data_IF_704329292277
#
_entry.id   IF_704329292277
#
_cell.length_a   1.000
_cell.length_b   1.000
_cell.length_c   1.000
_cell.angle_alpha   90.00
_cell.angle_beta   90.00
_cell.angle_gamma   90.00
#
_symmetry.space_group_name_H-M   'P 1'
#
loop_
_entity.id
_entity.type
_entity.pdbx_description
1 polymer ?
#
# COMPACT_ATOMS: atom_id res chain seq x y z
N UNK A 1 -20.03 10.62 -17.20
CA UNK A 1 -19.59 11.09 -15.55
C UNK A 1 -17.90 10.18 -15.69
N UNK A 2 -17.46 11.37 -14.64
CA UNK A 2 -15.86 10.90 -14.65
C UNK A 2 -15.93 9.84 -13.42
N UNK A 3 -14.74 8.97 -12.96
CA UNK A 3 -14.77 8.14 -12.28
C UNK A 3 -13.32 7.99 -11.54
N UNK A 4 -13.14 7.83 -10.66
CA UNK A 4 -12.19 7.13 -9.99
C UNK A 4 -11.53 5.66 -9.81
N UNK A 5 -10.78 4.69 -10.21
CA UNK A 5 -10.71 3.33 -10.53
C UNK A 5 -9.67 3.85 -9.43
N UNK A 6 -9.57 2.77 -8.58
CA UNK A 6 -8.34 2.28 -7.68
C UNK A 6 -8.15 1.35 -7.84
N UNK A 7 -6.93 0.55 -7.84
CA UNK A 7 -6.49 -0.54 -7.80
C UNK A 7 -5.25 -0.94 -6.87
N UNK A 8 -5.30 -1.84 -6.45
CA UNK A 8 -4.14 -2.79 -5.42
C UNK A 8 -3.78 -3.67 -6.25
N UNK A 9 -1.86 -3.71 -6.49
CA UNK A 9 -1.11 -4.06 -7.08
C UNK A 9 -1.13 -5.46 -6.60
N UNK A 10 -0.60 -6.13 -6.10
CA UNK A 10 -0.20 -7.46 -5.54
C UNK A 10 -1.05 -8.30 -5.54
N UNK A 11 -1.62 -9.11 -6.83
CA UNK A 11 -2.25 -9.60 -6.22
C UNK A 11 -3.98 -9.13 -7.25
N UNK A 12 -3.60 -7.90 -7.46
CA UNK A 12 -4.93 -7.34 -8.19
C UNK A 12 -4.40 -6.92 -9.29
N UNK A 13 -3.70 -5.46 -9.66
CA UNK A 13 -3.23 -5.59 -11.04
C UNK A 13 -2.04 -6.39 -11.38
N UNK A 14 -1.38 -6.48 -11.13
CA UNK A 14 -0.09 -7.56 -11.11
C UNK A 14 -0.63 -9.32 -11.34
N UNK A 15 -0.33 -9.84 -12.35
CA UNK A 15 -0.49 -11.03 -12.49
C UNK A 15 0.50 -11.96 -11.55
N UNK A 16 0.43 -12.86 -11.22
CA UNK A 16 1.25 -14.42 -10.34
C UNK A 16 2.99 -13.62 -10.96
N UNK A 17 2.89 -13.30 -11.91
CA UNK A 17 4.77 -13.63 -13.11
C UNK A 17 4.52 -12.39 -12.51
N UNK A 18 3.83 -11.31 -11.89
CA UNK A 18 4.11 -9.93 -11.38
C UNK A 18 4.42 -9.15 -12.90
N UNK A 19 3.78 -9.13 -13.87
CA UNK A 19 3.16 -8.23 -14.97
C UNK A 19 1.63 -7.78 -15.12
N UNK A 20 1.77 -6.98 -15.74
CA UNK A 20 0.33 -6.37 -16.04
C UNK A 20 0.30 -6.66 -17.34
N UNK A 21 -0.96 -7.18 -17.48
CA UNK A 21 -1.53 -8.04 -19.01
C UNK A 21 -1.65 -7.03 -19.60
N UNK A 22 -1.48 -7.24 -21.25
CA UNK A 22 -1.79 -5.88 -22.22
C UNK A 22 -3.25 -5.31 -22.15
N UNK A 23 -4.35 -6.63 -22.19
CA UNK A 23 -5.25 -6.42 -21.56
C UNK A 23 -5.91 -5.44 -20.89
N UNK A 24 -5.67 -5.42 -19.59
CA UNK A 24 -5.69 -4.82 -18.19
C UNK A 24 -5.05 -3.30 -18.75
N UNK A 25 -3.62 -3.27 -19.16
CA UNK A 25 -3.06 -2.03 -19.68
C UNK A 25 -4.34 -1.13 -20.68
N UNK A 26 -4.57 -1.98 -21.72
CA UNK A 26 -5.22 -1.34 -22.45
C UNK A 26 -7.05 -0.74 -21.62
N UNK A 27 -7.37 -1.48 -21.24
CA UNK A 27 -8.80 -1.09 -20.71
C UNK A 27 -8.49 -0.19 -19.65
N UNK A 28 -7.49 -0.12 -19.12
CA UNK A 28 -7.13 1.41 -18.20
C UNK A 28 -6.77 2.54 -19.27
N UNK A 29 -6.21 2.47 -19.72
CA UNK A 29 -5.32 3.54 -20.66
C UNK A 29 -6.66 4.02 -21.50
N UNK A 30 -7.85 2.92 -22.09
CA UNK A 30 -9.36 3.36 -22.73
C UNK A 30 -9.86 4.54 -21.56
N UNK A 31 -10.14 3.77 -20.31
CA UNK A 31 -10.99 4.26 -19.44
C UNK A 31 -10.25 6.02 -18.89
N UNK A 32 -8.70 5.97 -18.76
CA UNK A 32 -8.47 7.68 -18.90
C UNK A 32 -8.49 8.25 -19.73
N UNK A 33 -8.48 7.77 -20.89
CA UNK A 33 -9.35 8.56 -22.00
C UNK A 33 -10.33 8.97 -22.61
N UNK A 34 -11.40 8.10 -21.77
CA UNK A 34 -12.74 8.68 -21.47
C UNK A 34 -12.76 9.74 -20.33
N UNK A 35 -11.75 10.04 -19.72
CA UNK A 35 -11.98 11.29 -18.70
C UNK A 35 -11.50 10.59 -17.34
N UNK A 36 -11.40 9.17 -16.96
CA UNK A 36 -11.43 9.11 -15.99
C UNK A 36 -10.06 9.15 -15.34
N UNK A 37 -10.00 8.71 -13.62
CA UNK A 37 -8.51 9.26 -13.35
C UNK A 37 -8.49 7.66 -12.34
N UNK A 38 -7.12 6.62 -13.09
CA UNK A 38 -6.65 5.43 -12.08
C UNK A 38 -5.61 5.57 -11.35
N UNK A 39 -5.80 5.21 -10.08
CA UNK A 39 -5.13 5.18 -9.25
C UNK A 39 -4.80 4.13 -8.75
N UNK A 40 -3.39 4.10 -8.44
CA UNK A 40 -2.56 2.56 -7.68
C UNK A 40 -2.49 2.86 -5.78
N UNK A 41 -3.33 1.79 -5.43
CA UNK A 41 -2.87 1.98 -3.91
C UNK A 41 -2.56 0.56 -3.26
N UNK A 42 -1.30 1.34 -2.83
CA UNK A 42 -0.41 -0.11 -2.35
C UNK A 42 0.42 -0.22 -1.11
N UNK A 43 0.91 -1.03 -0.22
CA UNK A 43 1.17 -1.19 0.59
C UNK A 43 2.90 -0.64 0.08
N UNK A 44 3.30 -1.06 -1.31
CA UNK A 44 4.60 -0.17 -1.35
C UNK A 44 5.26 1.28 -1.42
N UNK A 45 6.22 1.26 -1.11
CA UNK A 45 6.58 2.89 -1.31
C UNK A 45 6.58 3.38 -2.20
N UNK A 46 6.41 4.43 -2.98
CA UNK A 46 6.13 5.44 -4.01
C UNK A 46 6.95 5.07 -5.42
N UNK A 47 8.59 5.16 -4.38
CA UNK A 47 9.35 4.76 -5.05
C UNK A 47 9.33 3.10 -5.93
N UNK A 48 8.69 2.15 -5.25
CA UNK A 48 8.70 0.60 -5.58
C UNK A 48 7.56 0.78 -6.60
N UNK A 49 7.03 1.40 -7.03
CA UNK A 49 6.15 1.08 -8.44
C UNK A 49 5.98 2.25 -9.74
N UNK A 50 7.12 2.86 -9.45
CA UNK A 50 7.79 3.50 -10.98
C UNK A 50 7.75 2.43 -12.29
N UNK A 51 8.39 1.13 -11.85
CA UNK A 51 7.84 0.39 -13.19
C UNK A 51 6.64 0.01 -13.55
N UNK A 52 5.56 -0.03 -12.59
CA UNK A 52 4.40 -0.48 -13.51
C UNK A 52 3.42 0.89 -14.06
N UNK A 53 3.91 2.17 -13.63
CA UNK A 53 3.03 3.61 -13.91
C UNK A 53 3.95 4.03 -15.11
N UNK A 54 5.36 3.48 -15.17
CA UNK A 54 6.04 3.38 -16.69
C UNK A 54 5.46 2.86 -17.95
N UNK A 55 4.92 1.58 -17.16
CA UNK A 55 4.51 0.62 -18.45
C UNK A 55 2.78 0.84 -18.58
N UNK A 56 1.97 1.49 -17.66
CA UNK A 56 0.53 2.15 -17.67
C UNK A 56 0.63 2.67 -19.16
N UNK A 57 1.79 3.72 -18.57
CA UNK A 57 1.62 4.84 -19.52
C UNK A 57 0.32 5.65 -19.89
N UNK A 58 -0.27 5.83 -18.76
CA UNK A 58 -1.99 6.32 -18.71
C UNK A 58 -1.60 7.79 -19.25
N UNK A 59 -2.89 7.72 -20.55
CA UNK A 59 -2.55 9.18 -20.73
C UNK A 59 -3.00 10.42 -20.04
N UNK A 60 -3.70 10.60 -18.84
CA UNK A 60 -4.10 11.87 -18.02
C UNK A 60 -2.98 12.37 -17.43
N UNK A 61 -3.51 13.67 -17.01
CA UNK A 61 -2.27 14.75 -16.66
C UNK A 61 -1.68 14.52 -14.82
N UNK A 62 -2.88 13.56 -14.55
CA UNK A 62 -2.53 13.49 -12.74
C UNK A 62 -1.99 11.74 -12.63
N UNK A 63 -0.90 11.38 -12.07
CA UNK A 63 -1.14 10.19 -11.34
C UNK A 63 -1.18 9.59 -9.68
N UNK A 64 -1.75 9.81 -9.69
CA UNK A 64 -2.24 9.36 -8.09
C UNK A 64 -1.74 8.66 -7.73
N UNK A 65 -1.30 8.35 -6.64
CA UNK A 65 -0.86 6.95 -5.57
C UNK A 65 -1.24 7.07 -4.45
N UNK A 66 -1.73 5.92 -4.05
CA UNK A 66 -2.10 5.67 -2.45
C UNK A 66 -1.11 4.97 -2.23
N UNK A 67 0.29 5.22 -1.43
CA UNK A 67 1.27 4.61 -1.24
C UNK A 67 1.26 4.21 0.74
N UNK A 68 2.28 3.32 0.64
CA UNK A 68 2.18 3.03 2.44
C UNK A 68 1.16 2.32 2.94
N UNK A 69 -0.26 1.75 2.54
CA UNK A 69 -1.16 1.45 2.45
C UNK A 69 -2.22 2.60 2.85
N UNK A 70 -2.30 3.24 2.33
CA UNK A 70 -2.85 5.15 2.93
C UNK A 70 -2.05 5.62 3.69
N UNK A 71 -0.84 5.38 4.03
CA UNK A 71 -0.23 6.68 5.32
C UNK A 71 0.09 7.96 3.95
N UNK A 72 0.24 8.21 2.92
CA UNK A 72 0.83 8.59 1.69
C UNK A 72 -0.24 8.71 0.40
N UNK A 73 -0.87 9.42 0.38
CA UNK A 73 -1.37 9.99 -1.36
C UNK A 73 -1.33 10.98 -1.82
N UNK A 74 0.02 10.85 -3.12
CA UNK A 74 0.53 12.27 -3.97
C UNK A 74 0.00 11.43 -5.00
N UNK A 75 0.57 12.87 -6.07
CA UNK A 75 0.68 12.93 -7.40
C UNK A 75 1.87 12.51 -7.54
N UNK A 76 1.56 11.63 -8.59
CA UNK A 76 3.74 11.09 -9.00
C UNK A 76 3.87 11.96 -10.12
N UNK A 77 3.45 12.49 -10.46
CA UNK A 77 4.21 13.14 -11.51
C UNK A 77 4.92 14.67 -11.25
N UNK A 78 3.88 15.73 -10.39
CA UNK A 78 3.99 16.74 -9.76
C UNK A 78 4.45 16.68 -8.24
N UNK A 79 4.23 15.39 -7.43
CA UNK A 79 5.24 15.14 -6.58
C UNK A 79 4.14 15.58 -5.35
N UNK A 80 2.80 16.48 -5.74
CA UNK A 80 1.76 16.87 -5.25
C UNK A 80 1.56 16.06 -3.97
N UNK A 81 1.46 16.35 -2.47
CA UNK A 81 1.28 15.71 -1.63
C UNK A 81 -0.61 16.07 -0.96
N UNK A 82 -1.37 15.13 -1.25
CA UNK A 82 -2.84 14.90 -1.34
C UNK A 82 -3.34 14.87 -0.03
N UNK A 83 -2.78 13.64 0.66
CA UNK A 83 -2.73 13.29 1.90
C UNK A 83 -1.63 12.61 2.63
N UNK A 84 -1.41 12.59 4.19
CA UNK A 84 -0.12 11.85 4.47
C UNK A 84 -0.84 11.73 6.13
N UNK A 85 -0.52 10.87 6.55
CA UNK A 85 -0.37 10.08 7.89
C UNK A 85 0.32 9.27 8.20
N UNK A 86 1.22 10.22 9.36
CA UNK A 86 2.51 9.54 9.43
C UNK A 86 2.59 9.04 10.94
N UNK A 87 3.86 8.14 11.47
CA UNK A 87 4.51 8.05 12.89
C UNK A 87 5.10 9.21 12.81
N UNK A 88 5.15 9.63 14.63
CA UNK A 88 6.14 10.34 15.17
C UNK A 88 7.79 9.95 14.68
N UNK A 89 8.91 10.88 14.72
CA UNK A 89 9.84 10.64 15.10
C UNK A 89 10.46 9.48 16.32
N UNK A 90 9.57 10.20 17.32
CA UNK A 90 9.30 10.25 19.06
C UNK A 90 8.62 8.35 18.88
N UNK A 91 7.95 8.20 18.55
CA UNK A 91 6.82 7.13 17.97
C UNK A 91 7.38 5.99 17.47
N UNK A 92 8.22 6.87 16.39
CA UNK A 92 9.32 5.54 15.91
C UNK A 92 10.50 4.85 16.61
N UNK A 93 11.09 5.98 17.38
CA UNK A 93 12.04 5.28 18.53
C UNK A 93 11.63 4.04 19.09
N UNK A 94 10.16 4.64 19.72
CA UNK A 94 9.36 3.74 21.13
C UNK A 94 9.40 2.19 20.07
N UNK A 95 9.08 2.38 19.03
CA UNK A 95 8.33 1.11 17.72
C UNK A 95 10.11 0.24 17.95
N UNK A 96 11.35 1.08 17.51
CA UNK A 96 12.88 0.70 17.40
C UNK A 96 13.28 0.12 18.58
N UNK A 97 13.06 0.59 19.83
CA UNK A 97 13.50 0.04 21.33
C UNK A 97 12.51 -1.54 21.61
N UNK A 98 10.99 -1.42 21.29
CA UNK A 98 10.75 -2.34 21.07
C UNK A 98 10.86 -3.51 20.38
N UNK A 99 11.42 -3.05 18.89
CA UNK A 99 11.71 -4.58 18.10
C UNK A 99 12.81 -5.03 18.38
N UNK A 100 14.04 -4.24 19.11
CA UNK A 100 15.83 -4.22 19.39
C UNK A 100 15.60 -5.45 20.40
N UNK A 101 14.45 -4.92 21.65
CA UNK A 101 14.31 -5.83 22.63
C UNK A 101 13.69 -7.44 21.88
N UNK A 102 12.78 -7.28 20.92
CA UNK A 102 12.38 -8.43 20.73
C UNK A 102 13.37 -9.30 19.43
N UNK A 103 14.22 -8.87 19.46
CA UNK A 103 15.41 -9.37 18.10
C UNK A 103 15.00 -9.42 16.93
N UNK A 104 14.46 -8.26 16.88
CA UNK A 104 14.27 -8.07 15.20
C UNK A 104 15.08 -7.17 14.65
N UNK A 105 15.56 -6.54 13.27
CA UNK A 105 15.75 -5.82 12.53
C UNK A 105 14.49 -5.06 12.53
N UNK A 106 15.09 -3.97 12.16
CA UNK A 106 14.40 -2.31 12.15
C UNK A 106 14.34 -1.50 10.69
N UNK A 107 13.45 -1.58 9.93
CA UNK A 107 13.22 -0.33 8.95
C UNK A 107 12.43 1.04 9.47
N UNK A 108 12.72 2.16 8.68
CA UNK A 108 11.99 2.99 8.93
C UNK A 108 11.52 3.81 7.52
N UNK A 109 10.54 4.46 7.25
CA UNK A 109 10.51 4.79 5.80
C UNK A 109 9.59 6.18 5.82
N UNK A 110 10.56 7.32 5.70
CA UNK A 110 9.91 9.01 5.32
C UNK A 110 10.06 9.10 3.72
N UNK A 111 9.17 10.16 3.64
CA UNK A 111 9.57 11.10 2.47
C UNK A 111 10.65 11.15 1.76
N UNK A 112 11.86 11.06 2.69
CA UNK A 112 13.31 11.61 2.15
C UNK A 112 13.93 10.43 2.36
N UNK A 113 14.00 9.43 3.06
CA UNK A 113 15.28 8.67 3.44
C UNK A 113 14.28 7.01 3.66
N UNK A 114 14.57 6.30 3.46
CA UNK A 114 14.59 4.82 3.97
C UNK A 114 15.77 4.53 5.47
N UNK A 115 15.68 4.22 6.24
CA UNK A 115 16.13 4.37 7.63
C UNK A 115 16.53 2.43 7.57
N UNK A 116 17.80 1.85 8.48
CA UNK A 116 18.12 0.80 8.97
C UNK A 116 18.78 0.96 9.80
N UNK A 117 18.64 0.20 11.30
CA UNK A 117 19.93 0.00 12.30
C UNK A 117 20.52 -0.93 11.64
N UNK A 118 21.91 -0.73 11.98
CA UNK A 118 22.86 -1.23 11.22
C UNK A 118 23.49 -2.49 12.05
N UNK A 119 23.35 -1.97 13.26
CA UNK A 119 23.66 -3.40 14.19
C UNK A 119 22.48 -4.67 14.05
N UNK A 120 21.49 -4.02 14.17
CA UNK A 120 20.10 -5.33 13.98
C UNK A 120 20.05 -5.85 12.77
N UNK A 121 20.22 -5.10 11.54
CA UNK A 121 20.24 -5.82 10.59
C UNK A 121 21.61 -6.12 9.95
N UNK A 122 22.32 -6.23 10.51
CA UNK A 122 23.86 -6.71 9.78
C UNK A 122 23.43 -8.19 10.01
N UNK A 123 23.42 -9.37 8.70
CA UNK A 123 23.52 -10.12 8.56
C UNK A 123 21.80 -10.81 8.28
N UNK A 124 20.97 -9.72 8.94
CA UNK A 124 19.25 -9.81 8.60
C UNK A 124 18.86 -10.13 7.32
N UNK A 125 18.60 -11.48 6.40
CA UNK A 125 18.40 -11.49 5.36
C UNK A 125 17.11 -10.47 4.90
N UNK A 126 16.31 -10.43 5.51
CA UNK A 126 15.08 -9.99 5.30
C UNK A 126 15.25 -8.25 4.78
N UNK A 127 16.16 -7.42 5.38
CA UNK A 127 16.35 -6.08 4.87
C UNK A 127 16.98 -6.19 3.32
N UNK A 128 17.20 -7.08 2.90
CA UNK A 128 17.93 -7.04 1.35
C UNK A 128 16.50 -7.67 0.70
N UNK A 129 15.69 -8.37 1.07
CA UNK A 129 14.41 -8.85 0.45
C UNK A 129 13.79 -7.65 0.65
N UNK A 130 13.07 -6.29 1.68
CA UNK A 130 12.53 -5.36 1.27
C UNK A 130 13.54 -4.58 0.30
N UNK A 131 14.12 -3.92 0.32
CA UNK A 131 15.14 -3.50 -0.38
C UNK A 131 14.82 -3.90 -1.45
N UNK A 132 15.15 -4.88 -2.19
CA UNK A 132 15.21 -5.82 -3.75
C UNK A 132 13.70 -5.79 -3.90
N UNK A 133 12.99 -6.03 -3.12
CA UNK A 133 11.31 -6.32 -3.86
C UNK A 133 10.88 -4.74 -4.23
N UNK A 134 11.04 -3.54 -3.58
CA UNK A 134 10.60 -2.84 -3.79
C UNK A 134 11.74 -1.83 -4.84
N UNK A 135 13.00 -2.06 -5.47
CA UNK A 135 13.91 -1.89 -5.95
C UNK A 135 14.25 0.00 -5.41
N UNK A 136 14.41 -0.18 -3.87
CA UNK A 136 15.04 0.91 -2.60
C UNK A 136 16.24 0.43 -2.67
N UNK A 137 16.75 1.79 -2.17
CA UNK A 137 17.77 1.99 -0.92
C UNK A 137 17.57 2.14 0.22
N UNK A 138 17.90 2.03 1.34
CA UNK A 138 18.66 2.62 2.63
C UNK A 138 19.20 2.87 3.21
N UNK A 139 19.90 3.97 3.94
CA UNK A 139 20.71 4.16 4.91
C UNK A 139 21.14 3.27 6.32
N UNK A 140 21.76 3.47 6.63
CA UNK A 140 22.26 3.16 8.11
C UNK A 140 22.01 4.24 8.56
N UNK A 141 21.19 4.43 10.28
CA UNK A 141 20.86 5.66 11.18
C UNK A 141 20.77 4.89 12.18
N UNK A 142 21.30 6.12 13.50
CA UNK A 142 21.20 5.65 14.46
C UNK A 142 20.09 6.02 15.15
N UNK A 143 18.82 5.29 15.29
CA UNK A 143 17.56 5.46 15.56
C UNK A 143 17.16 6.46 16.80
N UNK A 144 18.19 6.05 17.49
CA UNK A 144 18.13 7.49 18.90
C UNK A 144 18.54 8.71 18.48
N UNK A 145 18.66 8.87 17.29
CA UNK A 145 19.61 10.31 17.02
C UNK A 145 18.44 10.82 15.77
N UNK A 146 17.15 10.45 15.56
CA UNK A 146 15.87 10.35 14.94
C UNK A 146 15.35 11.74 15.88
N UNK A 147 15.03 12.92 14.95
CA UNK A 147 14.64 14.32 15.83
C UNK A 147 12.62 13.90 15.71
N UNK A 148 12.21 14.05 17.42
CA UNK A 148 11.22 14.29 17.77
C UNK A 148 9.83 14.21 16.43
N UNK A 149 10.18 15.16 15.90
CA UNK A 149 9.42 15.74 14.64
C UNK A 149 9.36 15.11 13.57
N UNK A 150 10.56 14.14 13.37
CA UNK A 150 10.90 13.55 12.27
C UNK A 150 9.47 12.37 11.56
N UNK A 151 9.15 12.84 10.34
CA UNK A 151 7.72 12.11 10.05
C UNK A 151 8.22 10.96 9.52
N UNK A 152 7.22 9.75 9.69
CA UNK A 152 7.91 8.35 8.81
C UNK A 152 6.74 7.70 8.55
N UNK A 153 6.27 7.43 7.21
CA UNK A 153 5.12 6.74 6.64
C UNK A 153 4.58 5.40 7.21
N UNK A 154 5.94 4.64 7.30
CA UNK A 154 5.59 3.30 8.04
C UNK A 154 7.47 2.56 8.73
N UNK A 155 6.85 1.93 9.64
CA UNK A 155 8.30 1.78 10.74
C UNK A 155 7.89 0.01 10.60
N UNK A 156 8.91 -0.90 10.37
CA UNK A 156 8.83 -2.38 9.93
C UNK A 156 9.89 -3.04 11.03
N UNK A 157 9.34 -4.34 11.47
CA UNK A 157 10.34 -5.14 12.09
C UNK A 157 10.20 -6.15 10.73
N UNK A 158 11.92 -6.65 10.86
CA UNK A 158 11.89 -7.74 10.17
C UNK A 158 13.02 -8.72 10.88
N UNK A 159 12.42 -9.79 10.85
CA UNK A 159 12.73 -11.15 11.73
C UNK A 159 12.39 -12.48 11.28
N UNK A 160 12.82 -13.60 11.82
CA UNK A 160 12.17 -14.46 11.51
C UNK A 160 11.00 -15.11 11.54
N UNK A 161 9.78 -15.40 11.45
CA UNK A 161 8.43 -15.54 11.78
C UNK A 161 7.86 -15.84 12.97
N UNK A 162 8.84 -17.15 13.71
CA UNK A 162 8.53 -17.25 15.02
C UNK A 162 9.23 -16.27 16.20
N UNK A 163 9.61 -15.31 15.80
CA UNK A 163 10.11 -14.27 16.57
C UNK A 163 8.98 -13.32 16.45
N UNK A 164 8.53 -12.71 15.52
CA UNK A 164 7.52 -12.01 15.00
C UNK A 164 5.84 -12.42 15.80
N UNK A 165 5.82 -13.72 15.87
CA UNK A 165 4.91 -14.34 16.31
C UNK A 165 4.71 -14.63 17.54
N UNK A 166 6.09 -14.76 18.46
CA UNK A 166 6.15 -14.39 19.83
C UNK A 166 5.71 -12.88 20.32
N UNK A 167 6.36 -12.48 19.65
CA UNK A 167 6.30 -10.55 19.74
C UNK A 167 4.78 -10.25 19.99
N UNK A 168 4.05 -10.40 18.80
CA UNK A 168 2.64 -10.06 18.93
C UNK A 168 1.51 -10.72 19.81
N UNK A 169 2.34 -11.78 21.09
CA UNK A 169 1.32 -12.19 21.96
C UNK A 169 1.91 -11.47 23.20
N UNK A 170 2.59 -10.56 22.90
CA UNK A 170 3.15 -9.97 24.22
C UNK A 170 2.09 -8.66 24.72
N UNK A 171 2.55 -8.21 25.87
CA UNK A 171 1.90 -7.13 26.48
C UNK A 171 2.32 -5.66 25.32
N UNK A 172 3.48 -5.60 24.81
CA UNK A 172 4.17 -4.23 24.51
C UNK A 172 3.60 -4.59 23.21
N UNK A 173 3.46 -5.39 22.56
CA UNK A 173 2.84 -5.57 21.14
C UNK A 173 1.36 -4.91 21.02
N UNK A 174 0.56 -5.50 22.21
CA UNK A 174 -0.83 -5.00 22.44
C UNK A 174 -1.22 -3.94 22.69
N UNK A 175 -0.19 -2.99 23.58
CA UNK A 175 0.33 -1.71 23.66
C UNK A 175 0.51 -0.59 22.40
N UNK A 176 1.28 -1.55 21.66
CA UNK A 176 1.37 -0.84 20.03
C UNK A 176 0.72 -0.89 18.96
N UNK A 177 -0.33 -2.01 19.00
CA UNK A 177 -1.36 -2.24 18.27
C UNK A 177 -2.38 -1.25 18.57
N UNK A 178 -2.58 -0.72 20.41
CA UNK A 178 -3.52 -0.24 20.39
C UNK A 178 -3.47 1.25 20.08
N UNK A 179 -2.40 1.70 19.62
CA UNK A 179 -1.69 3.02 19.22
C UNK A 179 -1.56 3.08 17.23
N UNK A 180 -1.20 1.71 17.03
CA UNK A 180 -1.16 1.98 15.64
C UNK A 180 -1.75 0.81 14.78
N UNK A 181 -1.84 1.11 13.51
CA UNK A 181 -2.18 0.04 12.77
C UNK A 181 -1.16 -0.85 12.44
N UNK A 182 -0.92 -2.20 12.93
CA UNK A 182 -0.16 -3.43 12.74
C UNK A 182 -0.48 -4.25 11.53
N UNK A 183 0.01 -4.58 10.67
CA UNK A 183 0.05 -5.21 9.87
C UNK A 183 1.63 -6.71 9.78
N UNK A 184 1.10 -7.75 9.34
CA UNK A 184 2.02 -8.97 8.83
C UNK A 184 1.86 -9.03 7.34
N UNK A 185 2.76 -8.20 6.46
CA UNK A 185 2.80 -7.98 5.09
C UNK A 185 3.37 -9.28 4.19
N UNK A 186 4.17 -9.79 5.41
CA UNK A 186 5.13 -11.32 4.94
C UNK A 186 5.33 -11.90 5.83
N UNK A 187 5.33 -13.21 6.21
CA UNK A 187 5.33 -14.17 7.05
C UNK A 187 7.01 -13.36 8.39
N UNK A 188 7.48 -12.77 7.59
CA UNK A 188 8.59 -12.18 8.07
C UNK A 188 8.89 -10.85 8.33
N UNK A 189 7.85 -9.49 8.00
CA UNK A 189 7.53 -8.74 7.79
C UNK A 189 6.40 -8.14 8.93
N UNK A 190 6.24 -7.24 9.92
CA UNK A 190 5.08 -6.81 11.08
C UNK A 190 5.30 -4.87 10.79
N UNK A 191 4.19 -4.45 10.20
CA UNK A 191 4.34 -3.36 9.87
C UNK A 191 3.94 -2.32 10.84
N UNK A 192 3.99 -1.56 11.18
CA UNK A 192 3.07 -0.16 12.15
C UNK A 192 3.30 1.07 11.13
N UNK A 193 1.90 1.25 11.10
CA UNK A 193 1.50 2.74 10.36
C UNK A 193 0.45 3.27 11.14
N UNK A 194 -0.02 4.48 11.10
CA UNK A 194 -0.80 5.69 11.40
C UNK A 194 -1.63 5.10 11.61
N UNK A 195 -2.78 5.00 12.46
CA UNK A 195 -4.16 4.17 12.42
C UNK A 195 -4.86 4.87 11.18
N UNK A 196 -4.95 6.31 11.12
CA UNK A 196 -5.62 7.08 10.53
C UNK A 196 -5.42 6.79 9.18
N UNK A 197 -4.31 6.65 8.84
CA UNK A 197 -3.42 5.64 6.99
C UNK A 197 -3.95 4.92 6.83
N UNK A 198 -5.19 4.96 6.02
CA UNK A 198 -5.92 3.37 5.37
C UNK A 198 -6.18 3.77 3.57
N UNK A 199 -6.16 2.48 2.96
CA UNK A 199 -6.47 2.70 1.18
C UNK A 199 -7.87 3.37 1.24
N UNK A 200 -9.00 3.06 1.89
CA UNK A 200 -10.26 3.34 1.67
C UNK A 200 -10.56 4.78 2.02
N UNK A 201 -9.74 5.33 3.47
CA UNK A 201 -9.82 6.83 3.73
C UNK A 201 -9.08 7.56 2.63
N UNK A 202 -8.06 7.22 2.28
CA UNK A 202 -7.19 7.65 1.30
C UNK A 202 -7.68 7.45 0.21
N UNK A 203 -8.31 6.54 -0.86
CA UNK A 203 -9.33 7.14 -1.67
C UNK A 203 -10.27 8.20 -1.24
N UNK A 204 -10.97 7.75 -0.60
CA UNK A 204 -12.14 9.54 0.33
C UNK A 204 -11.65 10.71 -0.21
N UNK A 205 -10.21 10.64 0.36
CA UNK A 205 -10.04 12.20 0.29
C UNK A 205 -9.13 12.50 -1.21
N UNK A 206 -8.64 11.58 -1.69
CA UNK A 206 -8.75 11.72 -3.40
C UNK A 206 -9.73 12.09 -4.13
N UNK A 207 -10.77 11.46 -3.96
CA UNK A 207 -12.19 11.75 -4.19
C UNK A 207 -12.61 12.99 -4.51
N UNK A 208 -12.36 13.40 -2.99
CA UNK A 208 -12.95 14.78 -2.64
C UNK A 208 -11.96 15.60 -3.12
N UNK A 209 -10.97 15.98 -3.24
CA UNK A 209 -9.45 16.51 -4.03
C UNK A 209 -9.99 16.15 -5.58
N UNK A 210 -10.59 15.53 -5.95
CA UNK A 210 -10.87 15.48 -7.80
C UNK A 210 -12.07 16.34 -7.81
N UNK A 211 -13.31 16.52 -7.30
CA UNK A 211 -14.14 17.08 -6.99
C UNK A 211 -14.89 15.48 -7.61
N UNK A 212 -15.20 14.62 -7.34
CA UNK A 212 -15.53 12.85 -7.36
C UNK A 212 -16.71 12.59 -6.31
N UNK A 213 -17.29 12.21 -6.65
CA UNK A 213 -18.74 11.69 -5.17
C UNK A 213 -18.26 10.16 -5.38
N UNK A 214 -18.46 9.63 -4.38
CA UNK A 214 -18.52 8.16 -3.92
C UNK A 214 -18.89 7.21 -4.40
N UNK A 215 -20.14 7.23 -5.02
CA UNK A 215 -20.52 6.99 -6.28
C UNK A 215 -20.09 6.36 -7.47
N UNK A 216 -19.16 7.48 -8.15
CA UNK A 216 -18.36 6.95 -8.97
C UNK A 216 -16.82 6.82 -8.60
N UNK A 217 -17.12 5.87 -7.71
CA UNK A 217 -15.17 5.41 -7.01
C UNK A 217 -15.24 3.95 -7.40
N UNK A 218 -14.97 3.47 -7.89
CA UNK A 218 -14.27 1.81 -8.10
C UNK A 218 -13.08 1.59 -7.73
N UNK A 219 -13.28 0.65 -6.56
CA UNK A 219 -12.32 0.06 -5.85
C UNK A 219 -11.86 -1.77 -6.39
N UNK A 220 -10.73 -2.15 -6.64
CA UNK A 220 -10.29 -3.35 -6.95
C UNK A 220 -9.01 -4.10 -6.06
N UNK A 221 -9.39 -4.69 -5.39
CA UNK A 221 -8.56 -5.38 -3.74
C UNK A 221 -8.56 -7.04 -4.19
N UNK A 222 -7.73 -7.59 -3.26
CA UNK A 222 -7.51 -9.06 -2.73
C UNK A 222 -7.50 -9.70 -1.42
N UNK A 223 -6.67 -8.72 -0.80
CA UNK A 223 -6.71 -8.81 0.62
C UNK A 223 -6.93 -7.91 1.51
N UNK A 224 -6.68 -8.42 2.76
CA UNK A 224 -7.26 -7.98 4.27
C UNK A 224 -6.68 -6.64 4.20
N UNK A 225 -5.93 -5.73 3.60
CA UNK A 225 -5.56 -4.32 3.90
C UNK A 225 -6.18 -3.73 2.59
N UNK A 226 -7.42 -4.34 1.76
CA UNK A 226 -7.97 -3.65 1.05
C UNK A 226 -9.32 -3.60 1.11
N UNK A 227 -9.82 -4.30 2.17
CA UNK A 227 -11.33 -4.25 2.75
C UNK A 227 -11.93 -3.02 2.80
N UNK A 228 -11.03 -2.17 3.75
CA UNK A 228 -11.53 -0.63 4.18
C UNK A 228 -11.83 0.01 2.59
N UNK A 229 -11.17 -0.01 1.73
CA UNK A 229 -11.26 0.47 0.15
C UNK A 229 -12.09 -0.24 -0.28
N UNK A 230 -12.25 -1.05 -0.30
CA UNK A 230 -13.82 -1.66 -1.21
C UNK A 230 -14.90 -1.26 -0.68
N UNK A 231 -15.11 -1.30 0.92
CA UNK A 231 -16.21 -0.73 1.90
C UNK A 231 -16.54 0.02 1.28
N UNK A 232 -15.58 1.19 1.66
CA UNK A 232 -15.35 3.06 0.77
C UNK A 232 -15.82 3.25 -0.26
N UNK A 233 -15.70 2.73 -1.49
CA UNK A 233 -15.25 2.48 -2.68
C UNK A 233 -17.64 2.79 -2.73
N UNK A 234 -17.86 3.25 -4.22
CA UNK A 234 -18.97 3.28 -4.65
C UNK A 234 -19.11 2.10 -5.45
N UNK A 235 -18.59 1.65 -5.47
CA UNK A 235 -18.43 0.04 -6.39
C UNK A 235 -16.67 -0.52 -5.74
N UNK A 236 -17.34 -1.54 -5.09
CA UNK A 236 -15.69 -2.43 -4.66
C UNK A 236 -15.96 -3.33 -5.24
N UNK A 237 -14.74 -4.29 -5.74
CA UNK A 237 -14.54 -5.42 -6.62
C UNK A 237 -13.34 -6.13 -6.08
N UNK A 238 -13.62 -7.56 -5.35
CA UNK A 238 -12.65 -8.19 -5.54
C UNK A 238 -12.27 -9.56 -6.59
N UNK A 239 -10.72 -9.44 -6.44
CA UNK A 239 -10.51 -10.68 -7.25
C UNK A 239 -10.77 -11.95 -7.05
N UNK A 240 -10.99 -12.90 -7.90
CA UNK A 240 -11.22 -14.59 -7.42
C UNK A 240 -10.33 -14.83 -6.85
N UNK A 241 -9.29 -14.62 -7.06
CA UNK A 241 -7.63 -14.90 -5.56
C UNK A 241 -8.07 -14.51 -4.73
N UNK A 242 -8.67 -13.65 -4.33
CA UNK A 242 -8.72 -12.50 -3.23
C UNK A 242 -9.55 -13.31 -1.76
N UNK A 243 -8.96 -12.89 -0.80
CA UNK A 243 -9.04 -13.62 0.41
C UNK A 243 -10.68 -13.24 0.66
N UNK A 244 -11.42 -14.55 1.76
CA UNK A 244 -12.66 -14.38 1.84
C UNK A 244 -13.33 -13.05 2.63
N UNK A 245 -12.30 -12.33 3.52
CA UNK A 245 -12.28 -10.93 3.96
C UNK A 245 -12.33 -9.90 2.83
N UNK A 246 -11.41 -10.17 1.77
CA UNK A 246 -11.73 -8.99 0.96
C UNK A 246 -12.93 -9.24 0.03
N UNK A 247 -13.47 -10.66 -0.45
CA UNK A 247 -14.52 -11.17 -0.94
C UNK A 247 -15.93 -10.37 -0.21
N UNK A 248 -15.98 -10.73 0.73
CA UNK A 248 -17.33 -10.39 1.83
C UNK A 248 -16.91 -8.63 1.86
N UNK A 249 -16.17 -7.70 1.49
CA UNK A 249 -16.13 -6.94 1.72
C UNK A 249 -16.36 -6.28 0.45
N UNK A 250 -16.89 -6.82 -0.57
CA UNK A 250 -16.94 -6.22 -1.83
C UNK A 250 -17.90 -6.19 -2.52
N UNK A 251 -18.83 -5.83 -3.52
CA UNK A 251 -20.15 -5.75 -4.04
C UNK A 251 -20.25 -7.19 -5.00
N UNK A 252 -18.68 -7.31 -5.17
CA UNK A 252 -18.90 -8.72 -6.17
C UNK A 252 -17.74 -8.88 -6.67
N UNK A 253 -17.47 -10.28 -6.69
CA UNK A 253 -16.28 -11.24 -6.81
C UNK A 253 -16.10 -11.11 -9.11
N UNK A 254 -14.68 -10.68 -9.14
CA UNK A 254 -14.57 -10.94 -10.69
C UNK A 254 -13.85 -11.90 -10.92
N UNK A 255 -13.04 -12.11 -11.96
CA UNK A 255 -11.79 -13.34 -12.33
C UNK A 255 -10.93 -12.60 -11.65
N UNK A 256 -9.01 -13.66 -10.91
CA UNK A 256 -8.42 -13.69 -11.09
C UNK A 256 -7.20 -12.41 -11.93
N UNK A 257 -6.36 -12.57 -10.88
CA UNK A 257 -5.29 -11.68 -11.71
C UNK A 257 -4.68 -12.51 -12.81
N UNK A 258 -4.87 -13.46 -12.82
CA UNK A 258 -4.22 -14.00 -14.20
C UNK A 258 -4.80 -14.31 -15.42
N UNK A 259 -6.10 -14.15 -15.35
CA UNK A 259 -7.08 -14.13 -16.05
C UNK A 259 -8.10 -12.68 -16.08
N UNK A 260 -7.09 -11.71 -16.38
CA UNK A 260 -7.88 -10.24 -17.06
C UNK A 260 -9.43 -9.59 -16.02
N UNK A 261 -8.89 -9.67 -14.34
CA UNK A 261 -10.19 -10.15 -13.84
C UNK A 261 -10.86 -8.30 -14.04
N UNK A 262 -9.42 -7.34 -13.82
CA UNK A 262 -10.32 -5.81 -14.16
C UNK A 262 -10.88 -5.90 -15.35
N UNK A 263 -10.47 -5.90 -16.71
CA UNK A 263 -10.84 -5.72 -17.71
C UNK A 263 -12.39 -6.50 -17.61
N UNK A 264 -12.25 -8.00 -17.37
CA UNK A 264 -13.74 -8.54 -16.54
C UNK A 264 -15.03 -7.64 -16.34
N UNK A 265 -14.14 -7.16 -15.09
CA UNK A 265 -15.50 -6.25 -14.11
C UNK A 265 -16.23 -4.89 -14.86
N UNK A 266 -14.41 -4.49 -15.49
CA UNK A 266 -15.19 -3.01 -16.37
C UNK A 266 -16.05 -3.49 -17.76
N UNK A 267 -16.23 -4.80 -18.21
CA UNK A 267 -16.96 -5.18 -18.95
C UNK A 267 -18.52 -5.14 -18.53
N UNK A 268 -18.47 -5.97 -17.28
CA UNK A 268 -19.63 -5.78 -16.76
C UNK A 268 -20.54 -4.62 -15.90
N UNK A 269 -19.48 -4.01 -15.92
CA UNK A 269 -20.17 -2.58 -15.85
C UNK A 269 -20.20 -1.42 -17.04
N UNK A 270 -20.13 -2.49 -17.96
CA UNK A 270 -20.47 -1.65 -19.41
C UNK A 270 -19.37 -0.23 -19.42
N UNK A 271 -17.83 -0.50 -18.86
CA UNK A 271 -16.78 0.65 -19.11
C UNK A 271 -15.93 -0.03 -20.15
N UNK A 272 -15.59 -1.04 -20.34
CA UNK A 272 -14.83 -1.37 -21.61
C UNK A 272 -15.98 -2.75 -22.77
N UNK A 273 -15.07 -2.71 -23.92
CA UNK A 273 -15.82 -3.35 -24.63
C UNK A 273 -15.15 -4.76 -24.69
#
# INVERSE_FOLDING_TARGET
>A
MRSLIALDLDGTLLTSSRTISRETAEALRFREEQGDTVVLATGRPVEGIRPQIDFLALPGKIRPVIAFNGALTRDFASGRIISRETISGKDAREIYDTGVRAGSGIHAFSLRRNLIEPAWNKGNPYTGIEMSYNGITAEEADFHKIPDDEEFMKVMFAAEPEILDAFVRTPEAKELMGRFTVLRSMPFFLEFLNPRGSKGQSLMLLADDLGIHRENTIAFGDAGNDTDMLEAAGTGIAMANGTDDAKAAADFVTLDNDHDGIPAALRKLNLWN
#
